data_IF_764642763868
#
_entry.id   IF_764642763868
#
_cell.length_a   1.000
_cell.length_b   1.000
_cell.length_c   1.000
_cell.angle_alpha   90.00
_cell.angle_beta   90.00
_cell.angle_gamma   90.00
#
_symmetry.space_group_name_H-M   'P 1'
#
loop_
_entity.id
_entity.type
_entity.pdbx_description
1 polymer ?
#
# COMPACT_ATOMS: atom_id res chain seq x y z
N UNK A 1 -2.82 37.21 -28.54
CA UNK A 1 -1.53 36.83 -28.24
C UNK A 1 -1.12 36.51 -26.15
N UNK A 2 -1.61 37.66 -25.59
CA UNK A 2 -1.90 37.35 -24.13
C UNK A 2 -2.67 36.08 -23.82
N UNK A 3 -3.56 36.54 -24.35
CA UNK A 3 -4.81 34.94 -23.88
C UNK A 3 -4.12 33.69 -23.70
N UNK A 4 -3.63 33.54 -25.01
CA UNK A 4 -2.59 31.99 -25.34
C UNK A 4 -1.42 31.95 -24.34
N UNK A 5 -0.99 33.20 -23.64
CA UNK A 5 0.02 32.60 -22.27
C UNK A 5 -0.53 33.06 -21.23
N UNK A 6 -1.85 33.14 -21.03
CA UNK A 6 -2.72 32.87 -20.04
C UNK A 6 -2.98 31.83 -19.57
N UNK A 7 -3.34 31.15 -21.19
CA UNK A 7 -4.17 29.94 -20.61
C UNK A 7 -2.94 28.80 -20.69
N UNK A 8 -2.04 28.92 -21.23
CA UNK A 8 -0.81 28.00 -21.59
C UNK A 8 0.09 27.88 -19.78
N UNK A 9 -0.23 28.59 -18.98
CA UNK A 9 -0.01 29.34 -17.55
C UNK A 9 -0.79 28.18 -16.54
N UNK A 10 -2.27 28.91 -16.84
CA UNK A 10 -2.97 27.62 -15.94
C UNK A 10 -3.20 26.03 -16.30
N UNK A 11 -2.72 25.46 -17.67
CA UNK A 11 -2.46 24.62 -17.80
C UNK A 11 -1.42 23.76 -17.65
N UNK A 12 -0.43 24.79 -17.16
CA UNK A 12 0.90 24.33 -16.12
C UNK A 12 0.62 24.05 -14.52
N UNK A 13 -0.34 24.15 -14.12
CA UNK A 13 -0.54 24.54 -12.88
C UNK A 13 -1.27 23.07 -12.58
N UNK A 14 -1.79 22.65 -13.40
CA UNK A 14 -2.88 21.27 -13.55
C UNK A 14 -1.25 20.18 -13.17
N UNK A 15 -0.76 19.74 -12.23
CA UNK A 15 -0.19 18.64 -11.69
C UNK A 15 -0.87 17.94 -11.21
N UNK A 16 -1.22 16.78 -12.50
CA UNK A 16 -1.84 15.60 -11.45
C UNK A 16 -0.44 15.04 -10.46
N UNK A 17 -0.58 15.31 -9.18
CA UNK A 17 -0.20 14.23 -8.18
C UNK A 17 -0.94 12.78 -8.55
N UNK A 18 -0.21 11.79 -9.23
CA UNK A 18 -0.90 10.59 -8.58
C UNK A 18 -0.73 10.21 -7.38
N UNK A 19 -1.05 10.67 -6.32
CA UNK A 19 -1.12 10.25 -5.20
C UNK A 19 -1.16 8.60 -4.75
N UNK A 20 -0.01 7.58 -4.33
CA UNK A 20 -0.29 6.73 -4.46
C UNK A 20 -1.61 6.13 -2.88
N UNK A 21 -2.69 5.88 -3.60
CA UNK A 21 -3.64 5.98 -2.12
C UNK A 21 -3.57 4.07 -1.73
N UNK A 22 -3.56 3.86 -0.71
CA UNK A 22 -3.19 2.89 -0.38
C UNK A 22 -3.19 2.61 0.99
N UNK A 23 -3.06 1.42 1.60
CA UNK A 23 -3.17 1.07 2.88
C UNK A 23 -2.01 0.21 3.13
N UNK A 24 -1.68 0.42 4.41
CA UNK A 24 -0.79 -0.43 5.59
C UNK A 24 -0.81 -1.55 5.88
N UNK A 25 -0.37 -2.65 5.13
CA UNK A 25 -0.38 -4.06 6.08
C UNK A 25 0.71 -4.38 7.05
N UNK A 26 -0.29 -5.06 7.75
CA UNK A 26 0.66 -5.55 9.06
C UNK A 26 0.84 -6.97 8.83
N UNK A 27 2.02 -7.98 9.47
CA UNK A 27 2.87 -9.14 9.34
C UNK A 27 1.47 -10.15 9.79
N UNK A 28 0.42 -10.28 10.74
CA UNK A 28 -0.62 -10.66 11.27
C UNK A 28 -1.55 -10.59 11.36
N UNK A 29 -2.15 -11.58 11.44
CA UNK A 29 -4.00 -12.22 11.08
C UNK A 29 -3.98 -11.21 12.84
N UNK A 30 -5.61 -11.13 12.60
CA UNK A 30 -5.84 -10.84 13.85
C UNK A 30 -6.32 -11.86 15.04
N UNK A 31 -5.95 -12.88 14.99
CA UNK A 31 -6.15 -14.22 16.04
C UNK A 31 -4.12 -13.74 16.29
N UNK A 32 -3.71 -13.47 15.60
CA UNK A 32 -1.96 -13.17 16.01
C UNK A 32 -1.36 -14.25 15.18
N UNK A 33 -1.56 -15.23 14.14
CA UNK A 33 -1.28 -15.97 13.56
C UNK A 33 -0.44 -14.80 12.37
N UNK A 34 0.75 -15.66 11.77
CA UNK A 34 1.73 -14.81 10.68
C UNK A 34 0.48 -15.13 9.60
N UNK A 35 1.10 -14.10 8.40
CA UNK A 35 0.06 -14.12 6.98
C UNK A 35 1.03 -14.54 6.54
N UNK A 36 0.43 -15.52 5.30
CA UNK A 36 0.85 -15.66 4.17
C UNK A 36 0.84 -15.02 2.99
N UNK A 37 1.14 -15.35 1.94
CA UNK A 37 1.24 -14.37 0.46
C UNK A 37 -0.09 -14.20 0.48
N UNK A 38 -1.28 -15.33 0.42
CA UNK A 38 -2.63 -15.39 0.30
C UNK A 38 -3.30 -14.08 0.98
N UNK A 39 -3.25 -14.11 2.05
CA UNK A 39 -3.59 -13.20 2.64
C UNK A 39 -3.35 -11.72 2.50
N UNK A 40 -2.02 -11.28 2.34
CA UNK A 40 -1.83 -10.15 1.94
C UNK A 40 -2.35 -9.88 -0.06
N UNK A 41 -2.65 -10.81 -0.95
CA UNK A 41 -3.32 -10.97 -2.11
C UNK A 41 -5.17 -10.29 -1.78
N UNK A 42 -5.34 -11.24 -0.98
CA UNK A 42 -7.19 -10.77 -0.12
C UNK A 42 -7.26 -9.73 0.19
N UNK A 43 -5.87 -8.95 1.22
CA UNK A 43 -6.58 -7.59 1.79
C UNK A 43 -6.43 -6.72 0.63
N UNK A 44 -5.17 -6.82 -0.47
CA UNK A 44 -4.94 -6.00 -1.84
C UNK A 44 -6.17 -6.14 -2.61
N UNK A 45 -6.98 -7.25 -2.84
CA UNK A 45 -8.10 -7.41 -3.62
C UNK A 45 -9.26 -6.57 -3.13
N UNK A 46 -9.17 -6.70 -1.83
CA UNK A 46 -10.54 -5.83 -0.79
C UNK A 46 -10.66 -4.57 -1.02
N UNK A 47 -8.58 -4.17 -1.09
CA UNK A 47 -8.60 -2.60 -0.70
C UNK A 47 -9.03 -2.02 -2.10
N UNK A 48 -8.37 -2.89 -3.09
CA UNK A 48 -8.71 -2.37 -4.35
C UNK A 48 -10.77 -1.97 -4.76
N UNK A 49 -11.24 -3.10 -4.28
CA UNK A 49 -12.36 -3.31 -4.74
C UNK A 49 -13.40 -2.65 -3.67
N UNK A 50 -12.58 -1.61 -3.11
CA UNK A 50 -13.80 -0.97 -1.73
C UNK A 50 -15.13 -0.09 -2.13
N UNK A 51 -16.08 -0.47 -2.06
CA UNK A 51 -17.11 0.34 -1.99
C UNK A 51 -17.16 1.95 -2.05
N UNK A 52 -17.79 2.56 -2.97
CA UNK A 52 -17.95 4.23 -2.40
C UNK A 52 -16.73 5.00 -3.16
N UNK A 53 -15.66 4.55 -3.60
CA UNK A 53 -14.15 4.79 -3.52
C UNK A 53 -13.46 4.11 -4.77
N UNK A 54 -12.26 4.51 -5.21
CA UNK A 54 -11.84 4.21 -6.09
C UNK A 54 -10.29 4.47 -6.28
N UNK A 55 -9.69 4.02 -7.05
CA UNK A 55 -7.59 3.76 -6.57
C UNK A 55 -6.88 3.43 -5.94
N UNK A 56 -7.17 2.56 -5.00
CA UNK A 56 -6.52 2.00 -3.84
C UNK A 56 -5.46 0.75 -4.67
N UNK A 57 -4.43 1.62 -4.99
CA UNK A 57 -3.48 0.36 -5.83
C UNK A 57 -2.19 0.05 -5.47
N UNK A 58 -1.83 0.37 -3.89
CA UNK A 58 -0.52 0.70 -3.38
C UNK A 58 -1.02 -0.21 -1.94
N UNK A 59 0.09 -1.11 -1.32
CA UNK A 59 0.11 -1.14 -0.09
C UNK A 59 2.04 -0.87 0.29
N UNK A 60 1.93 -0.82 1.71
CA UNK A 60 3.00 -0.56 2.61
C UNK A 60 3.14 -1.35 3.49
N UNK A 61 3.89 -2.93 3.23
CA UNK A 61 4.09 -3.94 4.19
C UNK A 61 4.66 -3.09 5.36
N UNK A 62 4.41 -2.81 6.23
CA UNK A 62 4.94 -2.59 7.64
C UNK A 62 4.80 -4.04 8.45
N UNK A 63 6.07 -4.66 7.92
CA UNK A 63 6.55 -5.95 8.86
C UNK A 63 7.75 -5.50 9.54
N UNK A 64 7.71 -4.86 11.12
CA UNK A 64 9.10 -5.79 11.67
C UNK A 64 9.31 -7.63 11.01
N UNK A 65 10.06 -8.00 10.30
CA UNK A 65 10.37 -9.58 9.96
C UNK A 65 10.98 -9.87 11.25
N UNK A 66 9.81 -10.55 11.45
CA UNK A 66 9.64 -11.45 12.82
C UNK A 66 9.28 -12.44 12.50
N UNK A 67 9.40 -12.90 11.58
CA UNK A 67 8.50 -14.34 11.21
C UNK A 67 9.59 -15.71 11.80
N UNK A 68 8.85 -16.09 12.24
CA UNK A 68 9.40 -17.01 13.52
C UNK A 68 10.63 -17.89 13.17
N UNK A 69 11.13 -17.65 11.62
CA UNK A 69 11.97 -18.66 11.00
C UNK A 69 13.58 -18.16 11.40
N UNK A 70 13.76 -17.32 12.25
CA UNK A 70 15.51 -16.84 12.67
C UNK A 70 15.45 -17.15 13.74
N UNK A 71 14.92 -17.44 14.78
CA UNK A 71 15.42 -17.88 16.10
C UNK A 71 14.88 -19.40 16.81
N UNK A 72 14.72 -20.20 16.16
CA UNK A 72 15.25 -21.45 16.55
C UNK A 72 16.25 -22.53 16.02
N UNK A 73 17.16 -21.45 16.25
CA UNK A 73 18.45 -22.99 16.32
C UNK A 73 19.41 -21.73 17.06
N UNK A 74 19.38 -21.53 18.07
CA UNK A 74 20.34 -22.14 19.63
C UNK A 74 19.47 -22.17 20.66
N UNK A 75 19.25 -23.63 21.36
CA UNK A 75 19.33 -24.35 22.10
C UNK A 75 19.10 -25.98 22.57
N UNK A 76 20.31 -26.67 21.92
CA UNK A 76 20.52 -27.60 22.29
C UNK A 76 21.39 -27.59 23.61
N UNK A 77 20.73 -27.78 24.38
CA UNK A 77 21.90 -28.31 25.96
C UNK A 77 21.63 -29.49 26.04
#
# INVERSE_FOLDING_TARGET
MQLTHLLAFALSLATSEAAYKGFNYGATKSDGSVKSQSDFESEFSTAKNLVGTSGFTSARLYTMIVSDVIIKQESQY
#
